data_IF_081007686978
#
_entry.id   IF_081007686978
#
_cell.length_a   1.000
_cell.length_b   1.000
_cell.length_c   1.000
_cell.angle_alpha   90.00
_cell.angle_beta   90.00
_cell.angle_gamma   90.00
#
_symmetry.space_group_name_H-M   'P 1'
#
loop_
_entity.id
_entity.type
_entity.pdbx_description
1 polymer ?
#
# COMPACT_ATOMS: atom_id res chain seq x y z
N UNK A 1 -36.10 -15.95 -71.96
CA UNK A 1 -34.50 -15.28 -72.15
C UNK A 1 -34.45 -14.66 -71.63
N UNK A 2 -33.63 -14.76 -70.47
CA UNK A 2 -32.56 -14.02 -69.33
C UNK A 2 -33.47 -13.17 -68.74
N UNK A 3 -33.82 -13.35 -67.72
CA UNK A 3 -33.98 -12.47 -66.08
C UNK A 3 -32.72 -11.69 -65.86
N UNK A 4 -32.14 -10.35 -66.27
CA UNK A 4 -31.30 -9.56 -66.19
C UNK A 4 -30.76 -9.44 -64.69
N UNK A 5 -30.05 -9.55 -64.25
CA UNK A 5 -29.66 -9.52 -62.14
C UNK A 5 -29.93 -7.34 -62.04
N UNK A 6 -30.83 -7.66 -61.61
CA UNK A 6 -31.01 -6.77 -60.62
C UNK A 6 -30.07 -6.59 -59.66
N UNK A 7 -28.91 -5.68 -60.46
CA UNK A 7 -27.93 -4.94 -59.63
C UNK A 7 -28.28 -4.69 -57.79
N UNK A 8 -27.36 -5.10 -57.22
CA UNK A 8 -27.37 -4.85 -55.49
C UNK A 8 -28.02 -3.73 -55.11
N UNK A 9 -28.72 -3.37 -54.45
CA UNK A 9 -29.17 -2.12 -53.99
C UNK A 9 -28.48 -1.07 -52.99
N UNK A 10 -27.46 -0.09 -53.41
CA UNK A 10 -26.51 0.58 -52.70
C UNK A 10 -26.44 0.84 -51.35
N UNK A 11 -27.72 1.04 -51.03
CA UNK A 11 -28.36 0.82 -49.61
C UNK A 11 -28.09 -0.38 -48.75
N UNK A 12 -27.99 -1.59 -49.06
CA UNK A 12 -27.94 -2.69 -48.30
C UNK A 12 -26.13 -2.54 -48.34
N UNK A 13 -25.52 -2.25 -49.00
CA UNK A 13 -24.36 -2.28 -49.14
C UNK A 13 -23.48 -0.92 -47.63
N UNK A 14 -23.97 0.09 -48.20
CA UNK A 14 -24.02 1.05 -47.15
C UNK A 14 -24.51 0.56 -45.83
N UNK A 15 -25.86 0.23 -45.30
CA UNK A 15 -25.55 -0.62 -44.23
C UNK A 15 -25.04 -1.74 -43.38
N UNK A 16 -24.95 -2.37 -44.55
CA UNK A 16 -23.75 -3.43 -44.23
C UNK A 16 -22.33 -2.82 -43.67
N UNK A 17 -21.66 -1.87 -44.12
CA UNK A 17 -20.52 -1.11 -44.04
C UNK A 17 -20.53 -0.28 -42.64
N UNK A 18 -21.89 0.67 -42.54
CA UNK A 18 -21.76 0.96 -41.00
C UNK A 18 -21.90 -0.09 -39.88
N UNK A 19 -22.78 -1.37 -40.17
CA UNK A 19 -22.68 -2.47 -39.29
C UNK A 19 -21.34 -2.98 -38.99
N UNK A 20 -20.75 -3.17 -40.15
CA UNK A 20 -19.05 -3.45 -40.11
C UNK A 20 -18.23 -2.14 -39.01
N UNK A 21 -18.56 -1.29 -39.80
CA UNK A 21 -17.80 -0.44 -38.85
C UNK A 21 -18.11 0.30 -37.52
N UNK A 22 -19.28 -0.01 -36.99
CA UNK A 22 -19.97 -0.33 -35.69
C UNK A 22 -18.90 -1.26 -34.84
N UNK A 23 -19.11 -2.67 -35.79
CA UNK A 23 -18.65 -3.73 -34.44
C UNK A 23 -17.38 -3.82 -34.75
N UNK A 24 -16.05 -2.99 -35.59
CA UNK A 24 -14.60 -3.18 -35.56
C UNK A 24 -14.39 -2.12 -34.63
N UNK A 25 -15.33 -0.97 -34.44
CA UNK A 25 -14.90 0.12 -33.04
C UNK A 25 -15.21 -0.97 -31.89
N UNK A 26 -16.49 -1.87 -31.16
CA UNK A 26 -16.69 -2.23 -30.55
C UNK A 26 -15.55 -3.11 -29.93
N UNK A 27 -14.83 -3.97 -31.23
CA UNK A 27 -14.16 -4.88 -30.91
C UNK A 27 -13.00 -4.17 -30.77
N UNK A 28 -12.46 -2.90 -31.60
CA UNK A 28 -11.17 -2.32 -30.94
C UNK A 28 -11.27 -2.00 -28.94
N UNK A 29 -12.38 -1.46 -28.70
CA UNK A 29 -12.58 -1.23 -27.53
C UNK A 29 -12.15 -2.81 -26.64
N UNK A 30 -13.17 -3.71 -26.51
CA UNK A 30 -13.30 -4.61 -25.81
C UNK A 30 -11.78 -5.37 -26.08
N UNK A 31 -11.13 -5.44 -26.93
CA UNK A 31 -10.14 -6.34 -27.38
C UNK A 31 -8.83 -5.65 -26.88
N UNK A 32 -8.29 -4.50 -26.84
CA UNK A 32 -7.40 -3.36 -26.49
C UNK A 32 -7.50 -2.42 -25.21
N UNK A 33 -8.77 -1.59 -25.40
CA UNK A 33 -8.74 -0.80 -24.45
C UNK A 33 -9.18 -1.06 -23.26
N UNK A 34 -10.31 -1.79 -22.95
CA UNK A 34 -10.51 -2.13 -21.76
C UNK A 34 -9.59 -2.85 -20.90
N UNK A 35 -8.57 -3.80 -21.72
CA UNK A 35 -7.71 -4.81 -20.64
C UNK A 35 -6.16 -3.79 -20.56
N UNK A 36 -5.99 -2.87 -21.31
CA UNK A 36 -5.23 -1.93 -21.53
C UNK A 36 -5.43 -0.79 -19.87
N UNK A 37 -6.80 -0.28 -20.07
CA UNK A 37 -6.94 0.32 -18.78
C UNK A 37 -7.10 -0.47 -17.48
N UNK A 38 -7.38 -1.80 -17.77
CA UNK A 38 -7.44 -2.39 -16.17
C UNK A 38 -5.88 -2.59 -15.81
N UNK A 39 -5.09 -2.92 -16.07
CA UNK A 39 -3.90 -3.55 -16.08
C UNK A 39 -3.00 -2.06 -15.20
N UNK A 40 -3.09 -0.46 -16.34
CA UNK A 40 -2.94 0.37 -16.24
C UNK A 40 -3.17 0.87 -14.30
N UNK A 41 -4.70 0.56 -14.23
CA UNK A 41 -5.18 0.58 -12.89
C UNK A 41 -4.64 0.02 -11.87
N UNK A 42 -4.45 -1.09 -12.48
CA UNK A 42 -3.16 -2.43 -11.63
C UNK A 42 -1.80 -2.14 -11.04
N UNK A 43 -1.65 -1.42 -11.86
CA UNK A 43 -0.04 -0.90 -11.88
C UNK A 43 -0.18 0.26 -11.39
N UNK A 44 -1.16 0.80 -10.89
CA UNK A 44 -1.39 1.83 -10.68
C UNK A 44 -1.10 2.22 -9.14
N UNK A 45 -2.19 1.07 -8.54
CA UNK A 45 -2.35 0.41 -6.86
C UNK A 45 -1.75 0.20 -6.58
N UNK A 46 -0.63 -0.85 -7.63
CA UNK A 46 0.40 -1.46 -6.47
C UNK A 46 1.59 -0.75 -6.42
N UNK A 47 2.08 0.43 -7.37
CA UNK A 47 2.75 1.23 -7.11
C UNK A 47 2.53 2.49 -6.18
N UNK A 48 1.02 3.03 -5.84
CA UNK A 48 0.71 3.61 -4.62
C UNK A 48 1.10 2.91 -4.01
N UNK A 49 0.73 1.84 -3.79
CA UNK A 49 0.65 0.86 -2.07
C UNK A 49 1.80 0.79 -1.49
N UNK A 50 2.81 0.44 -2.60
CA UNK A 50 4.14 -0.04 -2.77
C UNK A 50 5.12 1.14 -2.01
N UNK A 51 4.44 2.71 -2.54
CA UNK A 51 4.82 3.76 -2.12
C UNK A 51 4.39 4.13 -0.90
N UNK A 52 3.66 4.09 -0.29
CA UNK A 52 3.06 4.36 0.80
C UNK A 52 3.71 3.32 2.16
N UNK A 53 4.01 2.11 1.61
CA UNK A 53 4.18 1.20 2.38
C UNK A 53 6.01 1.40 2.69
N UNK A 54 6.87 2.20 1.74
CA UNK A 54 7.93 2.20 1.83
C UNK A 54 7.73 3.74 2.94
N UNK A 55 6.80 4.60 2.78
CA UNK A 55 6.59 5.90 3.91
C UNK A 55 6.61 4.88 4.94
N UNK A 56 5.76 3.84 5.19
CA UNK A 56 5.46 2.94 6.50
C UNK A 56 6.86 2.99 7.09
N UNK A 57 7.67 2.34 6.45
CA UNK A 57 8.82 1.59 6.46
C UNK A 57 9.63 2.27 7.30
N UNK A 58 9.63 3.96 6.60
CA UNK A 58 10.61 4.89 6.95
C UNK A 58 10.00 5.26 8.29
N UNK A 59 8.63 5.52 7.87
CA UNK A 59 7.91 5.87 9.82
C UNK A 59 8.67 5.19 10.77
N UNK A 60 8.64 3.72 10.46
CA UNK A 60 9.06 2.61 11.67
C UNK A 60 10.56 3.03 11.72
N UNK A 61 11.26 3.02 11.13
CA UNK A 61 13.06 2.72 10.83
C UNK A 61 12.87 4.20 11.83
N UNK A 62 12.42 5.55 11.54
CA UNK A 62 12.33 7.31 12.42
C UNK A 62 12.29 6.32 13.44
N UNK A 63 10.80 5.87 13.99
CA UNK A 63 10.15 5.43 15.44
C UNK A 63 11.16 4.82 16.31
N UNK A 64 11.70 3.82 15.35
CA UNK A 64 12.69 2.54 16.32
C UNK A 64 14.03 3.36 16.58
N UNK A 65 14.57 4.30 15.52
CA UNK A 65 15.83 5.38 16.10
C UNK A 65 15.33 5.75 17.56
N UNK A 66 14.25 6.80 18.11
CA UNK A 66 13.81 7.52 18.91
C UNK A 66 13.77 7.02 19.99
N UNK A 67 12.88 5.68 20.10
CA UNK A 67 12.11 5.06 21.31
C UNK A 67 13.05 3.65 21.10
N UNK A 68 13.75 3.15 20.83
CA UNK A 68 14.22 1.63 20.79
C UNK A 68 13.77 0.61 19.95
N UNK A 69 11.90 0.61 19.95
CA UNK A 69 11.22 -0.48 19.55
C UNK A 69 10.23 0.33 18.23
N UNK A 70 9.59 -0.92 17.50
CA UNK A 70 8.55 -0.30 16.64
C UNK A 70 7.29 -0.17 17.11
N UNK A 71 6.14 0.00 16.47
CA UNK A 71 4.71 0.06 16.79
C UNK A 71 4.22 -0.77 16.28
N UNK A 72 2.79 -1.08 16.49
CA UNK A 72 1.80 -1.94 15.66
C UNK A 72 0.61 -1.13 15.62
N UNK A 73 0.54 0.10 16.01
CA UNK A 73 -0.21 0.88 15.72
C UNK A 73 0.35 2.05 14.54
N UNK A 74 -0.61 2.37 13.57
CA UNK A 74 -0.48 3.40 12.49
C UNK A 74 -0.86 4.25 12.93
N UNK A 75 -1.97 4.84 13.96
CA UNK A 75 -2.64 5.50 14.10
C UNK A 75 -1.51 6.25 15.02
N UNK A 76 -0.86 6.22 15.50
CA UNK A 76 0.73 6.48 16.32
C UNK A 76 1.42 6.71 15.96
N UNK A 77 2.12 5.79 14.95
CA UNK A 77 2.93 6.28 13.94
C UNK A 77 3.00 7.99 12.65
N UNK A 78 1.09 7.77 12.70
CA UNK A 78 1.22 8.94 11.71
C UNK A 78 0.95 10.44 12.66
N UNK A 79 0.77 10.15 14.02
CA UNK A 79 0.77 11.39 14.86
C UNK A 79 2.30 11.42 15.01
N UNK A 80 2.92 10.55 15.37
CA UNK A 80 4.97 11.12 15.18
C UNK A 80 5.18 11.74 14.06
N UNK A 81 4.86 11.07 13.04
CA UNK A 81 5.29 11.60 11.56
C UNK A 81 4.57 13.59 11.56
N UNK A 82 3.47 13.57 12.17
CA UNK A 82 2.99 14.80 11.91
C UNK A 82 3.50 15.97 12.91
N UNK A 83 4.33 15.34 14.58
CA UNK A 83 4.04 16.11 15.81
C UNK A 83 5.25 16.63 15.74
N UNK A 84 6.07 15.56 15.58
CA UNK A 84 7.33 15.00 15.84
C UNK A 84 8.26 15.97 15.74
N UNK A 85 9.11 16.39 16.81
CA UNK A 85 10.26 17.36 16.01
C UNK A 85 11.51 16.58 15.73
N UNK A 86 11.99 15.08 15.89
CA UNK A 86 12.87 14.67 15.65
C UNK A 86 12.19 14.18 13.81
N UNK A 87 11.54 14.19 14.01
CA UNK A 87 10.85 14.12 11.96
C UNK A 87 11.09 15.12 11.35
N UNK A 88 10.41 16.07 11.85
CA UNK A 88 10.74 17.43 11.41
C UNK A 88 12.28 17.72 10.93
N UNK A 89 12.94 17.27 12.39
CA UNK A 89 14.37 17.95 11.91
C UNK A 89 15.28 16.78 10.89
N UNK A 90 14.31 15.53 10.57
CA UNK A 90 15.31 14.77 9.90
C UNK A 90 14.60 15.10 8.33
N UNK A 91 13.50 15.23 8.54
CA UNK A 91 12.77 16.08 6.72
C UNK A 91 13.88 17.06 6.38
N UNK A 92 14.20 17.99 6.95
CA UNK A 92 14.80 19.15 6.83
C UNK A 92 16.25 19.51 7.16
N UNK A 93 16.86 18.17 7.43
CA UNK A 93 18.45 18.00 7.70
C UNK A 93 18.61 18.00 5.92
N UNK A 94 20.03 18.54 5.61
CA UNK A 94 20.63 18.09 5.02
C UNK A 94 21.72 17.68 4.79
N UNK A 95 22.08 16.03 3.87
CA UNK A 95 23.60 15.37 3.84
C UNK A 95 24.34 16.38 3.26
N UNK A 96 25.38 16.36 4.62
CA UNK A 96 26.35 17.39 4.37
C UNK A 96 27.60 16.59 3.29
N UNK A 97 27.76 16.08 2.95
CA UNK A 97 28.69 14.94 2.03
C UNK A 97 27.85 14.97 0.77
N UNK A 98 26.75 14.82 0.41
CA UNK A 98 26.06 14.91 -1.39
C UNK A 98 24.63 16.13 -1.36
N UNK A 99 25.22 17.15 -0.52
CA UNK A 99 24.02 18.27 -0.51
C UNK A 99 22.74 18.25 -0.79
N UNK A 100 22.17 17.01 -0.32
CA UNK A 100 20.64 16.54 -0.81
C UNK A 100 19.71 16.90 0.33
N UNK A 101 18.85 16.50 0.30
CA UNK A 101 17.83 17.01 1.27
C UNK A 101 18.08 15.45 1.89
N UNK A 102 17.66 15.16 3.19
CA UNK A 102 18.10 13.67 3.92
C UNK A 102 16.33 12.87 4.08
N UNK A 103 15.43 13.49 3.21
CA UNK A 103 14.21 13.66 3.29
C UNK A 103 13.98 11.59 3.22
N UNK A 104 13.31 11.14 3.86
CA UNK A 104 13.36 9.31 3.76
C UNK A 104 11.98 8.92 3.42
N UNK A 105 11.04 10.42 3.35
CA UNK A 105 9.83 10.01 2.74
C UNK A 105 9.56 9.90 1.14
N UNK A 106 9.09 9.15 0.53
CA UNK A 106 9.29 9.39 -0.94
C UNK A 106 7.63 9.99 -1.04
N UNK A 107 7.48 10.85 -2.75
CA UNK A 107 6.53 11.69 -3.20
C UNK A 107 5.71 9.84 -3.54
N UNK A 108 4.49 10.32 -3.70
CA UNK A 108 3.27 9.51 -3.95
C UNK A 108 3.02 9.26 -5.58
N UNK A 109 2.28 8.42 -5.85
CA UNK A 109 1.54 8.30 -7.44
C UNK A 109 1.11 9.54 -7.70
N UNK A 110 0.06 10.49 -7.07
CA UNK A 110 -0.62 11.05 -7.21
C UNK A 110 -0.23 13.13 -7.10
N UNK A 111 1.38 12.80 -5.94
CA UNK A 111 1.78 14.27 -5.67
C UNK A 111 2.17 13.81 -4.79
N UNK A 112 2.50 14.58 -3.55
CA UNK A 112 2.96 15.35 -2.54
C UNK A 112 2.86 14.04 -1.64
N UNK A 113 3.40 13.79 -0.41
CA UNK A 113 3.34 12.99 0.81
C UNK A 113 2.30 13.05 1.84
N UNK A 114 1.67 13.04 2.41
CA UNK A 114 0.48 13.34 3.32
C UNK A 114 1.08 11.87 4.67
N UNK A 115 0.94 12.23 5.77
CA UNK A 115 1.41 11.54 6.71
C UNK A 115 -0.75 10.36 6.88
N UNK A 116 -1.17 11.03 6.20
CA UNK A 116 -2.83 10.68 6.42
C UNK A 116 -2.61 9.48 5.68
N UNK A 117 -2.09 9.65 4.08
CA UNK A 117 -1.96 8.47 2.92
C UNK A 117 -1.51 7.06 3.62
N UNK A 118 -0.59 7.17 5.00
CA UNK A 118 -0.06 6.11 5.51
C UNK A 118 -1.24 4.80 6.69
N UNK A 119 -2.76 5.34 6.30
CA UNK A 119 -3.65 4.56 7.28
C UNK A 119 -4.61 3.68 6.15
N UNK A 120 -4.34 3.98 4.85
CA UNK A 120 -5.34 2.70 4.34
C UNK A 120 -4.80 2.93 3.03
N UNK A 121 -5.08 1.92 2.20
CA UNK A 121 -4.35 1.13 0.97
C UNK A 121 -5.17 1.69 0.10
N UNK A 122 -4.87 2.16 -1.18
CA UNK A 122 -5.31 2.99 -2.26
C UNK A 122 -6.47 2.48 -2.83
N UNK A 123 -6.59 1.03 -3.29
CA UNK A 123 -7.51 0.41 -3.73
C UNK A 123 -9.01 -0.20 -2.81
N UNK A 124 -8.43 -0.95 -1.76
CA UNK A 124 -9.84 -1.29 -0.88
C UNK A 124 -9.99 -0.64 0.38
N UNK A 125 -9.29 0.80 0.44
CA UNK A 125 -9.33 1.41 1.61
C UNK A 125 -9.28 0.62 2.83
N UNK A 126 -8.56 -0.33 2.65
CA UNK A 126 -8.18 -1.11 4.01
C UNK A 126 -6.88 -0.44 4.91
N UNK A 127 -6.88 -0.49 6.05
CA UNK A 127 -5.57 -0.55 7.03
C UNK A 127 -4.59 -1.54 6.55
N UNK A 128 -3.40 -0.81 6.72
CA UNK A 128 -1.89 -1.49 6.48
C UNK A 128 -2.24 -2.93 7.96
N UNK A 129 -1.87 -4.19 7.18
CA UNK A 129 -1.82 -4.49 8.70
C UNK A 129 0.02 -4.40 8.84
N UNK A 130 0.02 -3.89 10.25
CA UNK A 130 1.32 -3.83 10.98
C UNK A 130 1.36 -4.78 12.15
N UNK A 131 2.36 -5.40 12.75
CA UNK A 131 2.45 -6.47 13.50
C UNK A 131 3.75 -6.48 13.65
N UNK A 132 3.74 -6.45 15.24
CA UNK A 132 5.56 -6.79 16.05
C UNK A 132 5.67 -7.74 16.68
N UNK A 133 7.11 -8.35 16.49
CA UNK A 133 7.56 -9.49 17.99
C UNK A 133 6.65 -8.95 19.34
N UNK A 134 5.41 -8.83 19.87
CA UNK A 134 5.63 -9.07 21.10
C UNK A 134 5.48 -10.08 22.01
N UNK A 135 6.02 -9.91 23.21
CA UNK A 135 5.65 -11.04 23.93
C UNK A 135 4.59 -10.52 25.27
N UNK A 136 3.58 -11.23 25.80
CA UNK A 136 2.71 -10.51 26.55
C UNK A 136 2.87 -11.68 28.17
N UNK A 137 3.32 -11.08 29.43
CA UNK A 137 3.58 -12.42 30.22
C UNK A 137 2.04 -11.84 31.08
N UNK A 138 1.43 -12.67 31.77
CA UNK A 138 -0.10 -12.31 32.64
C UNK A 138 0.18 -12.91 33.66
N UNK A 139 0.72 -12.38 34.76
CA UNK A 139 0.67 -12.89 36.37
C UNK A 139 -0.62 -12.37 36.91
N UNK A 140 -1.69 -13.76 37.47
CA UNK A 140 -2.58 -13.72 37.86
C UNK A 140 -2.83 -13.89 39.16
N UNK A 141 -2.99 -13.01 40.82
CA UNK A 141 -2.86 -13.03 42.19
C UNK A 141 -3.98 -13.58 42.39
N UNK A 142 -4.36 -15.06 43.07
CA UNK A 142 -5.47 -15.48 43.24
C UNK A 142 -5.34 -15.93 44.94
N UNK A 143 -6.65 -15.70 45.51
CA UNK A 143 -6.75 -15.78 47.24
C UNK A 143 -6.82 -16.96 47.18
N UNK A 144 -7.23 -17.34 48.66
CA UNK A 144 -6.62 -18.04 49.38
C UNK A 144 -8.57 -18.96 49.56
N UNK A 145 -9.53 -18.37 48.86
CA UNK A 145 -11.30 -19.19 48.09
C UNK A 145 -11.14 -19.08 47.13
N UNK A 146 -9.76 -18.93 46.03
CA UNK A 146 -9.84 -18.88 44.38
C UNK A 146 -10.45 -18.16 43.72
N UNK A 147 -10.62 -16.56 44.22
CA UNK A 147 -10.95 -15.89 43.62
C UNK A 147 -9.71 -14.91 42.73
N UNK A 148 -9.82 -14.41 41.67
CA UNK A 148 -8.51 -13.26 41.44
C UNK A 148 -8.92 -12.22 41.55
N UNK A 149 -7.45 -11.63 42.67
CA UNK A 149 -7.67 -10.52 42.77
C UNK A 149 -7.09 -9.60 42.32
N UNK A 150 -5.73 -9.95 41.43
CA UNK A 150 -4.87 -8.39 40.63
C UNK A 150 -4.55 -9.35 39.15
N UNK A 151 -4.39 -8.84 38.08
CA UNK A 151 -4.19 -9.37 37.13
C UNK A 151 -2.80 -8.53 36.30
N UNK A 152 -1.80 -8.98 36.77
CA UNK A 152 -0.36 -7.77 35.88
C UNK A 152 0.08 -8.42 34.81
N UNK A 153 -0.04 -7.67 33.64
CA UNK A 153 -0.09 -7.69 32.32
C UNK A 153 1.19 -6.93 31.99
N UNK A 154 2.38 -7.75 32.02
CA UNK A 154 3.79 -7.01 30.99
C UNK A 154 3.83 -7.24 29.92
N UNK A 155 4.03 -6.22 28.85
CA UNK A 155 4.15 -6.13 27.37
C UNK A 155 5.42 -6.16 27.25
N UNK A 156 6.19 -6.61 26.50
CA UNK A 156 7.41 -6.28 26.18
C UNK A 156 7.31 -6.41 24.59
N UNK A 157 7.60 -5.23 23.87
CA UNK A 157 7.94 -4.73 22.30
C UNK A 157 9.33 -5.09 22.51
N UNK A 158 9.08 -5.82 21.15
CA UNK A 158 10.16 -6.29 20.34
C UNK A 158 10.20 -5.44 19.16
N UNK A 159 12.24 -5.89 18.57
CA UNK A 159 12.67 -5.03 17.74
C UNK A 159 12.66 -5.66 16.58
N UNK A 160 11.46 -5.79 16.01
CA UNK A 160 10.74 -6.46 14.72
C UNK A 160 9.55 -6.45 14.38
N UNK A 161 9.63 -5.74 13.18
CA UNK A 161 8.02 -5.55 12.53
C UNK A 161 7.65 -6.39 11.59
N UNK A 162 6.83 -6.48 11.03
CA UNK A 162 6.04 -7.02 9.69
C UNK A 162 4.72 -6.21 9.60
N UNK A 163 4.92 -5.70 8.14
CA UNK A 163 4.14 -4.73 7.39
C UNK A 163 3.61 -5.22 6.11
N UNK A 164 1.84 -5.48 6.04
CA UNK A 164 1.27 -6.39 5.25
C UNK A 164 0.37 -5.54 3.98
N UNK A 165 0.08 -5.13 2.92
CA UNK A 165 -0.67 -4.73 2.11
C UNK A 165 -2.25 -5.78 2.04
N UNK A 166 -3.16 -5.55 2.89
CA UNK A 166 -4.34 -5.92 2.62
C UNK A 166 -5.02 -6.25 1.55
N UNK A 167 -4.36 -5.88 0.10
CA UNK A 167 -4.78 -5.85 -0.99
C UNK A 167 -3.73 -6.57 -2.21
N UNK A 168 -2.80 -6.88 -1.25
CA UNK A 168 -1.64 -8.26 -1.64
C UNK A 168 -0.54 -7.84 -2.65
N UNK A 169 -0.57 -6.51 -2.33
CA UNK A 169 0.97 -5.90 -3.49
C UNK A 169 2.26 -6.03 -2.81
N UNK A 170 2.59 -6.29 -2.00
CA UNK A 170 3.79 -6.84 -1.14
C UNK A 170 3.57 -6.59 0.54
N UNK A 171 4.96 -7.32 1.15
CA UNK A 171 5.01 -7.04 2.45
C UNK A 171 6.52 -6.66 2.80
N UNK A 172 6.83 -6.08 3.68
CA UNK A 172 7.92 -5.49 4.47
C UNK A 172 8.31 -6.19 5.78
N UNK A 173 9.70 -6.19 5.67
CA UNK A 173 9.60 -6.76 6.83
C UNK A 173 9.36 -8.47 7.61
N UNK A 174 10.28 -9.01 8.42
CA UNK A 174 9.27 -10.64 9.07
C UNK A 174 10.02 -10.18 10.32
N UNK A 175 8.99 -11.03 10.67
CA UNK A 175 8.82 -11.53 12.34
C UNK A 175 9.69 -12.60 13.46
N UNK A 176 10.31 -12.85 12.15
CA UNK A 176 11.34 -14.29 12.75
C UNK A 176 12.84 -14.35 11.99
N UNK A 177 13.02 -13.32 10.98
CA UNK A 177 14.19 -13.04 10.63
C UNK A 177 14.80 -11.68 10.70
N UNK A 178 15.80 -11.71 11.33
CA UNK A 178 16.73 -10.40 11.41
C UNK A 178 17.00 -9.82 10.40
N UNK A 179 17.82 -10.51 9.63
CA UNK A 179 18.25 -10.15 8.31
C UNK A 179 17.07 -9.32 7.21
N UNK A 180 15.60 -9.55 7.33
CA UNK A 180 14.42 -9.52 6.63
C UNK A 180 14.03 -8.07 7.07
N UNK A 181 13.73 -7.49 8.23
CA UNK A 181 13.41 -6.80 9.06
C UNK A 181 12.84 -5.31 8.05
N UNK A 182 13.68 -5.08 7.34
CA UNK A 182 13.26 -4.06 6.77
C UNK A 182 13.56 -4.24 5.57
N UNK A 183 13.56 -5.45 4.93
CA UNK A 183 13.12 -5.88 3.53
C UNK A 183 12.15 -5.84 2.46
N UNK A 184 11.43 -4.93 1.29
CA UNK A 184 10.70 -4.90 0.94
C UNK A 184 10.59 -6.12 -0.06
N UNK A 185 9.63 -7.17 -0.48
CA UNK A 185 9.05 -8.02 -0.92
C UNK A 185 9.59 -8.43 -2.30
N UNK A 186 9.90 -6.53 -2.96
CA UNK A 186 9.99 -5.98 -4.01
C UNK A 186 10.63 -5.54 -4.74
N UNK A 187 12.01 -5.30 -3.70
CA UNK A 187 13.11 -4.60 -4.11
C UNK A 187 14.25 -5.75 -4.30
#
# INVERSE_FOLDING_TARGET
MMKSQTGDPWYIHAALYLVIAILTIILIKVAIIDPKNAVEQDRFWKTESRLRMNNIKAAEILFQKKFGNYTDNLDKLISFVKTDKFVDSVINSFDSLTMRPANPFKPLSHGEFTPESLKLSPKSFQPYILQIDTSISIDTTINRKGAVVKIDTVRILGTKYYLEDPDGYGTVGDLRNDALKNTSSWE
#
